data_IF_083021011028
#
_entry.id   IF_083021011028
#
_cell.length_a   1.000
_cell.length_b   1.000
_cell.length_c   1.000
_cell.angle_alpha   90.00
_cell.angle_beta   90.00
_cell.angle_gamma   90.00
#
_symmetry.space_group_name_H-M   'P 1'
#
loop_
_entity.id
_entity.type
_entity.pdbx_description
1 polymer ?
#
# COMPACT_ATOMS: atom_id res chain seq x y z
N UNK A 1 7.38 14.35 -12.24
CA UNK A 1 7.39 12.67 -12.53
C UNK A 1 8.12 12.29 -11.43
N UNK A 2 6.79 10.71 -11.45
CA UNK A 2 6.61 9.75 -10.12
C UNK A 2 8.28 9.27 -9.79
N UNK A 3 8.03 9.20 -8.35
CA UNK A 3 9.38 8.74 -8.10
C UNK A 3 9.96 6.86 -8.84
N UNK A 4 8.98 6.24 -8.82
CA UNK A 4 9.01 4.79 -9.61
C UNK A 4 9.46 5.04 -10.98
N UNK A 5 9.66 6.07 -12.31
CA UNK A 5 9.98 6.30 -13.58
C UNK A 5 11.43 6.84 -12.93
N UNK A 6 11.92 7.78 -11.85
CA UNK A 6 13.24 8.17 -11.95
C UNK A 6 14.05 6.69 -11.93
N UNK A 7 13.28 6.27 -10.81
CA UNK A 7 14.49 4.62 -10.56
C UNK A 7 14.60 3.87 -11.60
N UNK A 8 13.25 3.62 -12.07
CA UNK A 8 13.35 2.64 -13.54
C UNK A 8 14.70 3.34 -14.89
N UNK A 9 14.32 4.60 -14.92
CA UNK A 9 15.17 5.06 -15.63
C UNK A 9 16.74 4.98 -15.61
N UNK A 10 17.04 5.59 -14.44
CA UNK A 10 18.12 4.97 -13.64
C UNK A 10 18.72 3.52 -13.46
N UNK A 11 17.71 2.76 -13.35
CA UNK A 11 17.94 1.27 -13.24
C UNK A 11 18.45 0.46 -14.77
N UNK A 12 17.63 1.41 -15.77
CA UNK A 12 17.89 0.94 -17.41
C UNK A 12 18.67 1.36 -17.58
N UNK A 13 19.45 2.77 -17.39
CA UNK A 13 20.58 3.53 -17.44
C UNK A 13 21.98 2.44 -17.16
N UNK A 14 21.61 2.10 -15.98
CA UNK A 14 23.08 1.25 -15.59
C UNK A 14 22.97 -0.25 -15.89
N UNK A 15 21.75 -0.99 -16.20
CA UNK A 15 21.86 -2.02 -16.59
C UNK A 15 20.55 -2.27 -17.66
N UNK A 16 20.83 -1.70 -18.82
CA UNK A 16 19.61 -1.90 -20.35
C UNK A 16 19.72 -3.21 -20.63
N UNK A 17 20.74 -4.06 -20.34
CA UNK A 17 20.25 -5.84 -20.79
C UNK A 17 19.11 -6.86 -20.02
N UNK A 18 18.67 -6.16 -18.25
CA UNK A 18 18.42 -6.45 -17.40
C UNK A 18 17.24 -7.75 -18.38
N UNK A 19 16.54 -8.54 -18.05
CA UNK A 19 15.55 -8.92 -18.15
C UNK A 19 14.47 -8.86 -17.53
N UNK A 20 14.23 -8.42 -15.93
CA UNK A 20 13.32 -7.37 -15.91
C UNK A 20 13.51 -6.19 -14.65
N UNK A 21 13.20 -5.40 -14.85
CA UNK A 21 12.89 -4.36 -13.56
C UNK A 21 11.90 -4.63 -12.53
N UNK A 22 12.31 -5.09 -11.74
CA UNK A 22 11.29 -5.43 -10.66
C UNK A 22 11.46 -5.05 -9.47
N UNK A 23 10.00 -4.51 -8.32
CA UNK A 23 10.05 -4.64 -7.32
C UNK A 23 10.59 -5.26 -6.07
N UNK A 24 10.90 -5.41 -4.75
CA UNK A 24 11.26 -6.45 -4.24
C UNK A 24 10.14 -7.80 -3.89
N UNK A 25 8.83 -7.15 -4.07
CA UNK A 25 7.70 -8.22 -4.27
C UNK A 25 7.69 -9.27 -5.41
N UNK A 26 7.99 -8.70 -6.77
CA UNK A 26 8.07 -9.35 -7.74
C UNK A 26 9.66 -10.02 -7.65
N UNK A 27 10.55 -9.82 -7.13
CA UNK A 27 11.38 -10.85 -7.20
C UNK A 27 11.56 -12.15 -6.12
N UNK A 28 10.72 -11.67 -5.19
CA UNK A 28 10.26 -12.77 -3.94
C UNK A 28 9.02 -13.65 -5.19
N UNK A 29 8.30 -13.51 -5.46
CA UNK A 29 7.38 -14.18 -6.31
C UNK A 29 7.98 -14.68 -7.64
N UNK A 30 8.56 -14.36 -8.22
CA UNK A 30 9.75 -14.75 -9.34
C UNK A 30 10.78 -16.20 -8.33
N UNK A 31 11.84 -15.57 -7.61
CA UNK A 31 12.47 -16.71 -6.53
C UNK A 31 11.52 -17.89 -6.18
N UNK A 32 10.10 -17.37 -5.62
CA UNK A 32 9.65 -18.66 -5.24
C UNK A 32 8.87 -19.65 -6.07
N UNK A 33 8.07 -18.77 -7.41
CA UNK A 33 7.26 -19.68 -8.29
C UNK A 33 7.65 -19.64 -9.87
N UNK A 34 8.71 -18.82 -9.55
CA UNK A 34 8.84 -18.32 -11.72
C UNK A 34 8.68 -17.11 -12.21
N UNK A 35 7.68 -16.96 -11.78
CA UNK A 35 6.71 -15.79 -12.13
C UNK A 35 6.88 -13.84 -11.46
N UNK A 36 7.48 -13.17 -12.08
CA UNK A 36 7.60 -12.14 -11.65
C UNK A 36 6.25 -10.83 -11.53
N UNK A 37 5.41 -11.23 -10.48
CA UNK A 37 4.07 -10.68 -10.47
C UNK A 37 4.28 -9.75 -9.11
N UNK A 38 3.34 -8.51 -9.59
CA UNK A 38 3.01 -7.87 -8.51
C UNK A 38 1.31 -7.59 -8.27
N UNK A 39 0.77 -7.31 -7.08
CA UNK A 39 -0.58 -6.59 -6.44
C UNK A 39 -0.89 -5.42 -7.56
N UNK A 40 -2.19 -5.47 -7.54
CA UNK A 40 -2.43 -4.04 -8.24
C UNK A 40 -2.01 -2.66 -7.43
N UNK A 41 -2.29 -2.80 -6.29
CA UNK A 41 -1.56 -1.69 -5.35
C UNK A 41 -0.31 -1.18 -5.34
N UNK A 42 0.36 -1.98 -5.55
CA UNK A 42 1.60 -2.04 -5.86
C UNK A 42 2.14 -1.32 -6.95
N UNK A 43 1.15 -1.61 -7.91
CA UNK A 43 1.76 -1.38 -9.80
C UNK A 43 0.73 -0.14 -9.40
N UNK A 44 0.04 0.89 -8.76
CA UNK A 44 -0.66 1.57 -9.23
C UNK A 44 0.54 2.94 -8.30
N UNK A 45 1.19 2.37 -7.76
CA UNK A 45 2.07 3.70 -7.14
C UNK A 45 2.96 3.87 -8.14
N UNK A 46 3.13 3.27 -9.26
CA UNK A 46 4.21 3.59 -10.33
C UNK A 46 3.98 4.08 -11.13
N UNK A 47 2.47 5.04 -10.60
CA UNK A 47 2.05 6.10 -12.04
C UNK A 47 3.35 7.52 -12.32
N UNK A 48 3.77 7.29 -13.57
CA UNK A 48 2.40 7.51 -14.83
C UNK A 48 2.97 5.93 -15.96
N UNK A 49 3.85 5.54 -14.91
CA UNK A 49 4.19 3.77 -15.65
C UNK A 49 3.00 3.02 -15.79
N UNK A 50 1.77 3.02 -14.49
CA UNK A 50 0.95 2.13 -15.09
C UNK A 50 -0.28 2.89 -14.83
N UNK A 51 -1.02 2.72 -15.63
CA UNK A 51 -2.65 3.94 -15.77
C UNK A 51 -3.54 3.26 -15.17
N UNK A 52 -3.42 2.15 -14.06
CA UNK A 52 -4.57 1.59 -13.84
C UNK A 52 -5.19 0.23 -14.82
N UNK A 53 -4.66 0.36 -16.09
CA UNK A 53 -5.04 -1.05 -16.97
C UNK A 53 -3.63 -1.39 -17.59
N UNK A 54 -2.88 -0.91 -17.56
CA UNK A 54 -1.76 -1.92 -17.80
C UNK A 54 -0.66 -0.95 -17.94
N UNK A 55 0.36 -1.36 -17.79
CA UNK A 55 2.14 -0.39 -18.11
C UNK A 55 2.22 -0.27 -19.16
N UNK A 56 2.04 1.25 -19.73
CA UNK A 56 2.35 2.50 -20.21
C UNK A 56 3.41 2.15 -21.20
N UNK A 57 3.34 1.75 -22.17
CA UNK A 57 4.25 1.39 -23.41
C UNK A 57 5.68 2.53 -23.50
N UNK A 58 4.61 3.48 -23.79
CA UNK A 58 5.51 5.00 -24.38
C UNK A 58 6.19 5.53 -22.87
N UNK A 59 5.72 5.31 -21.62
CA UNK A 59 6.51 5.84 -20.68
C UNK A 59 7.70 4.71 -20.07
N UNK A 60 7.33 3.60 -20.01
CA UNK A 60 8.31 2.53 -20.22
C UNK A 60 9.40 2.60 -21.10
N UNK A 61 9.11 3.04 -22.19
CA UNK A 61 10.20 3.17 -23.80
C UNK A 61 11.15 4.57 -23.60
N UNK A 62 10.40 5.53 -22.76
CA UNK A 62 10.76 7.34 -22.43
C UNK A 62 11.98 6.90 -21.03
N UNK A 63 11.89 5.56 -20.03
CA UNK A 63 12.95 5.06 -19.18
C UNK A 63 13.90 4.30 -19.54
N UNK A 64 13.76 3.71 -21.19
CA UNK A 64 14.69 2.87 -21.53
C UNK A 64 14.40 1.70 -21.27
N UNK A 65 12.96 1.16 -21.02
CA UNK A 65 12.43 0.22 -20.52
C UNK A 65 11.43 -0.28 -21.53
N UNK A 66 11.32 -1.77 -21.86
CA UNK A 66 9.73 -2.55 -22.91
C UNK A 66 8.79 -2.91 -21.56
N UNK A 67 7.88 -3.17 -21.76
CA UNK A 67 6.55 -4.00 -20.84
C UNK A 67 6.88 -5.22 -20.53
N UNK A 68 7.92 -5.70 -21.88
CA UNK A 68 8.14 -6.94 -20.97
C UNK A 68 8.88 -7.09 -20.54
N UNK A 69 9.66 -6.23 -19.64
CA UNK A 69 10.73 -5.88 -18.38
C UNK A 69 9.65 -5.83 -17.46
N UNK A 70 8.74 -5.17 -17.18
CA UNK A 70 7.93 -5.16 -16.18
C UNK A 70 7.31 -6.29 -15.74
N UNK A 71 6.87 -5.98 -14.02
CA UNK A 71 5.95 -7.60 -13.53
C UNK A 71 4.64 -7.45 -13.68
N UNK A 72 4.31 -8.75 -14.15
CA UNK A 72 2.43 -9.24 -14.30
C UNK A 72 2.13 -8.83 -13.15
N UNK A 73 1.04 -7.62 -13.07
CA UNK A 73 0.17 -7.24 -12.29
C UNK A 73 -1.16 -8.12 -12.53
N UNK A 74 -1.70 -8.41 -10.52
CA UNK A 74 -2.42 -9.66 -10.58
C UNK A 74 -3.62 -8.61 -9.54
N UNK A 75 -4.90 -9.01 -8.37
CA UNK A 75 -5.38 -8.91 -7.84
C UNK A 75 -4.93 -9.72 -6.65
N UNK A 76 -4.85 -8.75 -5.08
CA UNK A 76 -4.74 -9.08 -4.04
C UNK A 76 -5.12 -10.68 -3.77
N UNK A 77 -4.11 -11.17 -3.29
CA UNK A 77 -4.29 -13.03 -3.06
C UNK A 77 -4.63 -13.55 -4.04
N UNK A 78 -4.96 -13.02 -5.53
CA UNK A 78 -4.56 -13.74 -6.45
C UNK A 78 -3.42 -15.52 -6.46
N UNK A 79 -3.67 -16.58 -7.33
CA UNK A 79 -3.18 -17.27 -7.49
C UNK A 79 -2.12 -17.35 -8.30
N UNK A 80 -0.92 -17.03 -8.01
CA UNK A 80 -0.53 -16.91 -9.14
C UNK A 80 0.92 -18.09 -9.61
N UNK A 81 0.94 -19.03 -9.21
CA UNK A 81 1.59 -20.23 -9.11
C UNK A 81 1.56 -21.02 -8.43
N UNK A 82 2.97 -22.26 -8.18
CA UNK A 82 3.02 -22.94 -6.99
C UNK A 82 4.30 -22.71 -6.48
N UNK A 83 5.07 -22.66 -5.09
CA UNK A 83 6.06 -22.65 -4.58
C UNK A 83 6.75 -23.82 -5.00
N UNK A 84 8.05 -23.66 -5.35
CA UNK A 84 9.21 -24.40 -6.45
C UNK A 84 9.18 -25.78 -5.13
N UNK A 85 8.92 -27.04 -5.52
CA UNK A 85 9.24 -28.03 -5.10
C UNK A 85 8.25 -28.42 -4.06
N UNK A 86 6.97 -28.00 -3.83
CA UNK A 86 5.91 -28.16 -3.33
C UNK A 86 4.49 -28.21 -3.58
N UNK A 87 3.81 -28.65 -3.58
CA UNK A 87 2.08 -28.16 -3.69
C UNK A 87 1.49 -26.95 -3.20
N UNK A 88 1.60 -26.18 -2.80
CA UNK A 88 1.71 -24.74 -2.45
C UNK A 88 1.39 -23.99 -3.09
N UNK A 89 -0.01 -23.17 -2.93
CA UNK A 89 -0.37 -22.44 -4.05
C UNK A 89 0.42 -21.19 -3.51
N UNK A 90 0.85 -20.36 -4.21
CA UNK A 90 1.52 -18.80 -4.32
C UNK A 90 0.26 -17.98 -4.38
N UNK A 91 0.28 -16.81 -3.50
CA UNK A 91 -0.82 -15.82 -3.85
C UNK A 91 0.18 -14.55 -4.40
N UNK A 92 -0.16 -13.52 -4.54
CA UNK A 92 0.50 -12.47 -5.64
C UNK A 92 0.87 -11.76 -4.41
N UNK A 93 0.27 -11.61 -3.44
CA UNK A 93 0.65 -10.68 -1.94
C UNK A 93 -0.21 -9.59 -1.96
N UNK A 94 0.38 -8.54 -1.20
CA UNK A 94 -0.38 -7.11 -1.28
C UNK A 94 0.51 -6.02 -0.93
N UNK A 95 0.54 -4.67 -0.47
CA UNK A 95 1.60 -3.76 0.28
C UNK A 95 0.86 -4.20 1.47
N UNK A 96 1.96 -3.65 2.47
CA UNK A 96 1.96 -3.83 3.79
C UNK A 96 0.87 -3.04 4.97
N UNK A 97 0.30 -1.88 3.85
CA UNK A 97 -0.57 -1.08 4.58
C UNK A 97 -2.20 -2.10 4.28
N UNK A 98 -2.34 -2.63 3.65
CA UNK A 98 -3.35 -3.75 3.08
C UNK A 98 -3.68 -4.88 3.69
N UNK A 99 -2.16 -5.52 3.86
CA UNK A 99 -1.97 -6.54 4.94
C UNK A 99 -2.63 -6.26 6.43
N UNK A 100 -1.95 -4.97 6.79
CA UNK A 100 -2.48 -4.54 8.27
C UNK A 100 -4.13 -4.27 8.36
N UNK A 101 -4.96 -3.73 7.32
CA UNK A 101 -6.29 -3.17 7.32
C UNK A 101 -6.79 -4.61 7.19
N UNK A 102 -6.51 -6.21 6.55
CA UNK A 102 -6.73 -7.02 6.68
C UNK A 102 -7.25 -7.35 8.22
N UNK A 103 -5.28 -7.39 8.90
CA UNK A 103 -5.60 -8.14 10.59
C UNK A 103 -6.39 -6.87 11.39
N UNK A 104 -6.20 -5.75 11.03
CA UNK A 104 -6.86 -4.61 12.18
C UNK A 104 -8.70 -4.74 11.69
N UNK A 105 -9.18 -5.57 10.71
CA UNK A 105 -10.45 -5.48 10.26
C UNK A 105 -11.00 -3.96 9.85
N UNK A 106 -10.08 -3.32 9.42
CA UNK A 106 -10.77 -1.46 8.90
C UNK A 106 -11.14 -1.64 7.57
N UNK A 107 -12.59 -2.77 7.64
CA UNK A 107 -13.14 -2.44 6.28
C UNK A 107 -14.22 -1.77 6.28
N UNK A 108 -14.78 -1.06 7.14
CA UNK A 108 -16.01 -0.57 7.05
C UNK A 108 -16.19 1.09 6.86
N UNK A 109 -16.69 2.24 6.24
CA UNK A 109 -16.32 3.19 5.72
C UNK A 109 -16.40 4.49 6.90
N UNK A 110 -14.73 5.17 7.13
CA UNK A 110 -15.18 6.09 8.43
C UNK A 110 -14.26 5.03 9.61
N UNK A 111 -14.24 3.51 9.03
CA UNK A 111 -12.95 3.34 9.81
C UNK A 111 -11.57 3.89 9.97
N UNK A 112 -10.74 4.06 10.78
CA UNK A 112 -9.25 4.35 11.01
C UNK A 112 -8.32 3.75 11.50
N UNK A 113 -7.53 3.03 10.54
CA UNK A 113 -6.27 2.54 10.94
C UNK A 113 -5.49 3.20 11.10
N UNK A 114 -4.39 3.10 12.37
CA UNK A 114 -2.91 4.16 13.01
C UNK A 114 -2.30 2.47 13.28
N UNK A 115 -1.14 2.88 12.30
CA UNK A 115 0.19 2.15 12.32
C UNK A 115 1.22 3.08 13.27
N UNK A 116 1.39 3.02 14.49
CA UNK A 116 1.94 3.35 14.94
C UNK A 116 3.89 2.63 15.23
N UNK A 117 4.37 2.78 13.86
CA UNK A 117 5.34 2.21 13.85
C UNK A 117 6.40 3.59 14.02
N UNK A 118 7.67 3.10 13.77
CA UNK A 118 8.76 4.67 13.49
C UNK A 118 8.59 5.81 12.73
N UNK A 119 7.56 5.05 11.61
CA UNK A 119 6.76 6.22 10.91
C UNK A 119 5.27 5.96 11.23
N UNK A 120 4.35 6.89 11.79
CA UNK A 120 2.96 7.10 12.32
C UNK A 120 2.22 7.00 10.59
N UNK A 121 1.65 6.80 10.91
CA UNK A 121 0.64 6.34 9.51
C UNK A 121 -0.95 6.11 9.87
N UNK A 122 -1.52 7.07 9.37
CA UNK A 122 -3.14 6.86 9.45
C UNK A 122 -3.61 6.72 7.85
N UNK A 123 -4.57 5.36 8.05
CA UNK A 123 -5.39 5.22 6.72
C UNK A 123 -7.23 5.31 7.54
N UNK A 124 -8.03 5.90 6.24
CA UNK A 124 -9.25 6.23 6.82
C UNK A 124 -10.15 5.11 5.14
N UNK A 125 -10.70 4.27 5.37
CA UNK A 125 -12.09 3.58 4.52
C UNK A 125 -12.89 4.93 4.10
N UNK A 126 -12.80 4.53 3.02
CA UNK A 126 -14.21 5.70 2.58
C UNK A 126 -14.73 4.73 0.90
N UNK A 127 -15.73 5.03 1.00
CA UNK A 127 -16.77 4.16 0.00
C UNK A 127 -16.55 4.41 -1.71
N UNK A 128 -15.46 5.71 -2.34
CA UNK A 128 -15.09 6.11 -3.38
C UNK A 128 -13.77 6.51 -3.18
N UNK A 129 -13.05 6.51 -4.50
CA UNK A 129 -11.25 7.03 -4.29
C UNK A 129 -11.87 8.64 -4.55
N UNK A 130 -10.69 9.04 -3.84
CA UNK A 130 -10.64 10.51 -3.74
C UNK A 130 -9.35 11.40 -3.53
N UNK A 131 -9.04 12.44 -4.53
CA UNK A 131 -7.80 13.07 -4.10
C UNK A 131 -7.54 14.20 -3.17
N UNK A 132 -6.51 14.41 -2.05
CA UNK A 132 -6.61 15.38 -1.84
C UNK A 132 -5.08 15.49 -1.10
N UNK A 133 -4.92 16.86 -1.75
CA UNK A 133 -3.65 17.16 -1.62
C UNK A 133 -2.85 16.73 -0.22
N UNK A 134 -1.50 16.06 -0.76
CA UNK A 134 -0.65 15.47 0.80
C UNK A 134 -1.20 14.36 1.28
N UNK A 135 -2.15 13.43 0.59
CA UNK A 135 -2.74 12.18 1.11
C UNK A 135 -2.59 11.90 0.21
N UNK A 136 -2.24 10.24 0.25
CA UNK A 136 -2.09 9.36 -0.95
C UNK A 136 -3.36 8.10 -1.08
N UNK A 137 -3.65 7.93 -1.96
CA UNK A 137 -5.11 7.55 -1.90
C UNK A 137 -4.46 5.79 -2.77
N UNK A 138 -5.24 5.01 -1.96
CA UNK A 138 -4.73 2.90 -2.54
C UNK A 138 -6.16 2.63 -2.55
N UNK A 139 -6.04 1.47 -3.08
CA UNK A 139 -7.74 0.80 -3.53
C UNK A 139 -7.57 0.27 -2.41
N UNK A 140 -8.70 -0.31 -1.97
CA UNK A 140 -9.08 -1.16 -0.66
C UNK A 140 -9.32 -2.80 -1.39
N UNK A 141 -9.26 -3.96 -0.07
CA UNK A 141 -9.61 -5.30 -0.68
C UNK A 141 -10.51 -5.23 -0.84
N UNK A 142 -11.62 -5.01 -0.34
CA UNK A 142 -13.01 -5.02 -1.30
C UNK A 142 -13.57 -4.06 -1.62
N UNK A 143 -14.17 -4.46 -3.02
CA UNK A 143 -14.26 -3.98 -4.02
C UNK A 143 -15.43 -2.65 -3.73
N UNK A 144 -14.98 -1.68 -5.06
CA UNK A 144 -15.42 -0.17 -4.56
C UNK A 144 -15.03 0.35 -3.87
N UNK A 145 -14.54 0.20 -2.64
CA UNK A 145 -13.52 1.13 -1.85
C UNK A 145 -12.09 1.67 -1.86
N UNK A 146 -11.81 2.64 -1.27
CA UNK A 146 -10.03 2.82 -1.14
C UNK A 146 -10.19 3.57 0.40
N UNK A 147 -8.74 3.30 0.83
CA UNK A 147 -8.02 4.37 1.53
C UNK A 147 -7.83 5.67 1.65
N UNK A 148 -7.48 6.58 2.16
CA UNK A 148 -7.12 7.71 1.90
C UNK A 148 -6.40 8.58 3.18
N UNK A 149 -5.26 8.89 3.14
CA UNK A 149 -4.23 9.02 4.31
C UNK A 149 -2.42 8.96 3.79
N UNK A 150 -1.78 8.51 4.63
CA UNK A 150 -0.38 8.04 4.10
C UNK A 150 0.51 8.57 5.86
N UNK A 151 1.92 8.55 5.78
CA UNK A 151 2.58 8.86 6.38
C UNK A 151 2.10 10.44 7.36
N UNK A 152 2.00 10.38 8.74
CA UNK A 152 1.90 11.35 9.68
C UNK A 152 2.31 13.13 9.65
N UNK A 153 1.60 13.42 8.65
CA UNK A 153 2.30 14.89 8.34
C UNK A 153 1.07 15.67 9.03
N UNK A 154 1.15 17.04 9.67
CA UNK A 154 1.44 18.03 10.41
C UNK A 154 -0.23 18.45 10.58
N UNK A 155 -1.01 17.79 9.22
CA UNK A 155 -2.25 18.32 9.11
C UNK A 155 -3.61 17.08 9.12
N UNK A 156 -3.05 15.77 9.30
CA UNK A 156 -3.41 14.48 9.54
C UNK A 156 -4.67 14.58 10.75
N UNK A 157 -4.28 14.67 11.88
CA UNK A 157 -4.45 14.65 13.46
C UNK A 157 -5.83 15.62 13.25
N UNK A 158 -5.63 17.34 12.65
CA UNK A 158 -6.73 18.00 12.84
C UNK A 158 -7.66 18.19 11.98
N UNK A 159 -7.76 17.33 10.70
CA UNK A 159 -8.98 16.71 9.95
C UNK A 159 -9.62 16.08 10.30
N UNK A 160 -8.79 14.76 11.12
CA UNK A 160 -9.77 13.99 11.38
C UNK A 160 -10.73 14.10 12.81
N UNK A 161 -9.79 15.08 13.33
CA UNK A 161 -10.56 15.76 14.86
C UNK A 161 -11.64 16.55 14.80
N UNK A 162 -12.54 16.32 13.44
CA UNK A 162 -13.44 17.05 13.61
C UNK A 162 -14.98 17.20 14.29
N UNK A 163 -14.69 16.70 15.23
CA UNK A 163 -15.96 16.62 16.33
C UNK A 163 -15.71 16.89 17.70
N UNK A 164 -16.41 17.75 17.95
CA UNK A 164 -15.70 18.05 19.59
C UNK A 164 -15.91 16.73 20.61
N UNK A 165 -14.53 16.75 21.04
CA UNK A 165 -14.62 16.13 22.60
C UNK A 165 -14.27 17.38 23.80
N UNK A 166 -15.63 17.23 24.40
CA UNK A 166 -15.62 18.26 25.39
C UNK A 166 -14.14 18.05 26.69
N UNK A 167 -14.33 19.11 27.18
CA UNK A 167 -13.01 18.81 28.73
C UNK A 167 -13.96 17.78 29.84
N UNK A 168 -12.90 17.41 30.00
CA UNK A 168 -12.97 16.58 31.58
C UNK A 168 -12.07 15.51 31.82
N UNK A 169 -11.42 15.60 33.04
CA UNK A 169 -10.94 14.77 33.75
C UNK A 169 -10.41 13.69 33.27
N UNK A 170 -8.63 13.77 33.21
CA UNK A 170 -7.87 13.66 34.74
C UNK A 170 -7.89 12.42 35.05
N UNK A 171 -6.07 11.86 34.54
CA UNK A 171 -5.86 10.49 35.11
C UNK A 171 -4.62 9.80 34.90
N UNK A 172 -3.72 10.67 35.19
CA UNK A 172 -1.94 10.54 34.82
C UNK A 172 -1.63 9.10 35.64
N UNK A 173 -2.16 7.72 35.14
CA UNK A 173 -1.02 6.78 35.16
C UNK A 173 0.35 6.14 34.63
N UNK A 174 1.05 6.40 35.26
CA UNK A 174 2.75 6.06 34.84
C UNK A 174 2.63 4.65 34.66
N UNK A 175 2.87 4.13 33.07
CA UNK A 175 3.60 2.59 33.49
C UNK A 175 4.37 2.90 32.75
N UNK A 176 6.00 2.54 33.08
CA UNK A 176 7.33 2.42 32.97
C UNK A 176 7.78 1.46 31.60
N UNK A 177 8.25 1.99 30.92
CA UNK A 177 8.77 1.28 29.59
C UNK A 177 9.39 0.19 29.27
N UNK A 178 8.27 -0.93 28.77
CA UNK A 178 8.35 -2.17 28.37
C UNK A 178 8.60 -2.24 26.09
N UNK A 179 10.10 -2.70 26.03
CA UNK A 179 10.24 -3.14 24.94
C UNK A 179 9.42 -4.35 24.09
N UNK A 180 8.58 -3.84 23.57
CA UNK A 180 7.66 -4.50 22.79
C UNK A 180 6.84 -3.84 21.00
N UNK A 181 6.93 -4.31 20.30
CA UNK A 181 5.84 -4.71 19.00
C UNK A 181 5.44 -3.16 18.76
N UNK A 182 5.19 -3.21 17.06
CA UNK A 182 4.32 -2.01 16.94
C UNK A 182 3.20 -2.83 17.37
N UNK A 183 2.13 -1.63 18.01
CA UNK A 183 0.87 -1.50 18.48
C UNK A 183 0.01 -1.39 17.30
N UNK A 184 -0.68 -2.07 16.66
CA UNK A 184 -1.76 -1.94 15.84
C UNK A 184 -3.23 -1.44 16.69
N UNK A 185 -3.92 0.31 16.38
CA UNK A 185 -4.76 0.70 17.07
C UNK A 185 -5.93 0.50 15.87
N UNK A 186 -6.98 -0.31 16.12
CA UNK A 186 -8.36 0.17 15.01
C UNK A 186 -9.39 1.09 15.85
N UNK A 187 -9.50 2.08 15.49
CA UNK A 187 -10.78 2.75 16.56
C UNK A 187 -12.33 3.33 15.58
N UNK A 188 -13.15 2.57 15.98
CA UNK A 188 -14.29 2.57 15.35
C UNK A 188 -14.98 3.73 15.74
N UNK A 189 -15.01 4.91 14.86
CA UNK A 189 -16.50 5.79 15.10
C UNK A 189 -18.10 5.36 14.72
N UNK A 190 -18.64 4.98 15.98
CA UNK A 190 -19.95 4.79 16.15
C UNK A 190 -20.24 6.35 15.69
N UNK A 191 -20.72 6.78 14.54
CA UNK A 191 -21.90 7.84 14.12
C UNK A 191 -23.44 7.03 15.02
N UNK A 192 -23.99 7.34 15.83
CA UNK A 192 -25.54 7.39 16.42
C UNK A 192 -25.90 8.37 15.66
N UNK A 193 -27.13 8.30 15.37
CA UNK A 193 -28.53 8.51 14.48
C UNK A 193 -28.29 10.27 14.52
#
# INVERSE_FOLDING_TARGET
MGEAAEFLRWTAAEAPGATGYWPAPAVANYALAGAPVIDFATAVTGLPLFDGSGWNPAACADCGASVAQMPRVETFGSAIGQVHGTDAVLGTGAIDALCEQIVAGADHDGDVLVLCGTTLIVWTTIAEPRQVPGLWTIPHTAAGKSQIGGPAMPGLVPRLGGSRCGTGQSGCGRSTPGTGLAALHSWRTHAVP
#
